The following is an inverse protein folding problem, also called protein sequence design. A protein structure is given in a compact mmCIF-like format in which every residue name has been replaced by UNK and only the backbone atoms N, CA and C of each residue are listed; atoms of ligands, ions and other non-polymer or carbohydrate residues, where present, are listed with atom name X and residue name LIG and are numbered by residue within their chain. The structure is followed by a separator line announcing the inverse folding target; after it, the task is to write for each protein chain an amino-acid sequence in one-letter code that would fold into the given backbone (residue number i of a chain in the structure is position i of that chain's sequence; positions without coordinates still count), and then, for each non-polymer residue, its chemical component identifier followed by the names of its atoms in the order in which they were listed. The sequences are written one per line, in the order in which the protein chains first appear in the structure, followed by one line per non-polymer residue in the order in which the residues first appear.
data_IF_323797522655
#
_entry.id   IF_323797522655
#
_cell.length_a   1.000
_cell.length_b   1.000
_cell.length_c   1.000
_cell.angle_alpha   90.00
_cell.angle_beta   90.00
_cell.angle_gamma   90.00
#
_symmetry.space_group_name_H-M   'P 1'
#
loop_
_entity.id
_entity.type
_entity.pdbx_description
1 polymer ?
#
# COMPACT_ATOMS: atom_id res chain seq x y z
N UNK A 1 -11.22 16.22 -15.00
CA UNK A 1 -11.37 15.11 -15.66
C UNK A 1 -10.02 15.13 -16.92
N UNK A 2 -9.89 16.14 -17.64
CA UNK A 2 -9.00 15.59 -18.01
C UNK A 2 -6.78 15.41 -17.36
N UNK A 3 -6.76 15.95 -17.09
CA UNK A 3 -5.73 16.02 -15.52
C UNK A 3 -5.23 14.88 -15.49
N UNK A 4 -6.63 14.04 -14.59
CA UNK A 4 -5.87 13.04 -13.98
C UNK A 4 -5.55 11.63 -15.21
N UNK A 5 -6.15 11.85 -15.75
CA UNK A 5 -5.80 10.68 -17.30
C UNK A 5 -4.23 11.02 -18.01
N UNK A 6 -3.96 12.29 -17.36
CA UNK A 6 -2.77 12.81 -18.18
C UNK A 6 -1.33 12.23 -17.42
N UNK A 7 -1.93 12.80 -15.83
CA UNK A 7 -1.07 12.18 -14.76
C UNK A 7 -0.91 10.80 -14.59
N UNK A 8 -2.34 9.88 -15.07
CA UNK A 8 -1.93 8.60 -15.19
C UNK A 8 -1.23 7.84 -16.27
N UNK A 9 -1.30 8.84 -17.24
CA UNK A 9 -0.27 8.42 -18.74
C UNK A 9 1.25 9.11 -17.58
N UNK A 10 1.14 9.91 -17.42
CA UNK A 10 2.91 9.58 -16.87
C UNK A 10 3.31 8.54 -16.22
N UNK A 11 2.45 8.85 -15.24
CA UNK A 11 2.59 7.89 -14.23
C UNK A 11 2.95 6.16 -14.82
N UNK A 12 2.12 5.84 -15.61
CA UNK A 12 2.48 4.36 -16.47
C UNK A 12 3.53 4.29 -17.57
N UNK A 13 4.18 5.51 -17.96
CA UNK A 13 5.50 5.95 -18.64
C UNK A 13 6.17 6.07 -18.12
N UNK A 14 6.53 5.90 -16.54
CA UNK A 14 7.68 6.11 -15.38
C UNK A 14 8.09 7.37 -15.18
N UNK A 15 7.22 8.65 -15.83
CA UNK A 15 7.12 10.01 -15.44
C UNK A 15 6.68 10.02 -14.08
N UNK A 16 6.83 10.13 -13.07
CA UNK A 16 6.03 10.17 -11.88
C UNK A 16 6.04 12.02 -11.40
N UNK A 17 7.16 12.45 -11.75
CA UNK A 17 8.09 13.75 -11.50
C UNK A 17 6.94 14.69 -12.93
N UNK A 18 6.65 13.92 -13.37
CA UNK A 18 5.50 15.08 -14.56
C UNK A 18 4.18 14.90 -14.36
N UNK A 19 3.94 13.54 -13.47
CA UNK A 19 2.88 13.31 -13.10
C UNK A 19 2.36 14.30 -11.30
N UNK A 20 3.22 14.52 -10.99
CA UNK A 20 3.43 15.50 -9.61
C UNK A 20 3.28 17.04 -10.02
N UNK A 21 3.72 17.21 -11.12
CA UNK A 21 3.74 18.60 -11.97
C UNK A 21 2.31 18.79 -12.28
N UNK A 22 1.80 18.47 -12.62
CA UNK A 22 0.23 18.24 -13.12
C UNK A 22 -0.42 17.84 -12.07
N UNK A 23 -0.14 18.01 -11.15
CA UNK A 23 -0.78 18.06 -9.15
C UNK A 23 -0.56 19.28 -8.81
N UNK A 24 0.50 19.97 -9.14
CA UNK A 24 1.06 21.38 -8.63
C UNK A 24 0.17 22.31 -9.78
N UNK A 25 0.27 21.92 -10.71
CA UNK A 25 -0.56 22.86 -12.01
C UNK A 25 -1.97 22.61 -11.54
N UNK A 26 -2.52 21.89 -11.39
CA UNK A 26 -4.17 22.01 -11.20
C UNK A 26 -3.82 22.83 -9.47
N UNK A 27 -3.33 22.78 -8.55
CA UNK A 27 -3.19 23.40 -7.40
C UNK A 27 -3.13 25.10 -7.72
N UNK A 28 -1.89 25.39 -8.48
CA UNK A 28 -1.92 26.89 -8.80
C UNK A 28 -2.97 27.34 -10.16
N UNK A 29 -3.72 26.53 -10.71
CA UNK A 29 -4.78 26.89 -11.30
C UNK A 29 -6.55 27.13 -10.23
N UNK A 30 -6.03 27.06 -8.73
CA UNK A 30 -6.66 27.46 -7.60
C UNK A 30 -7.85 26.73 -7.91
N UNK A 31 -7.07 25.10 -8.44
CA UNK A 31 -8.54 23.74 -8.00
C UNK A 31 -7.88 23.13 -7.34
N UNK A 32 -9.21 22.34 -5.98
CA UNK A 32 -8.37 21.36 -5.47
C UNK A 32 -8.09 20.42 -6.29
N UNK A 33 -7.01 19.29 -6.05
CA UNK A 33 -6.66 18.01 -6.56
C UNK A 33 -7.41 16.87 -5.64
N UNK A 34 -8.00 16.11 -6.42
CA UNK A 34 -8.97 15.24 -5.33
C UNK A 34 -8.03 14.00 -4.91
N UNK A 35 -8.40 12.90 -4.25
CA UNK A 35 -8.20 11.73 -3.51
C UNK A 35 -7.71 10.70 -4.48
N UNK A 36 -8.21 10.96 -5.88
CA UNK A 36 -8.32 10.07 -6.77
C UNK A 36 -6.41 10.97 -7.60
N UNK A 37 -6.44 11.77 -8.08
CA UNK A 37 -5.25 12.86 -8.42
C UNK A 37 -3.93 12.30 -7.12
N UNK A 38 -4.15 12.82 -5.84
CA UNK A 38 -3.15 12.59 -4.60
C UNK A 38 -2.54 10.60 -5.32
N UNK A 39 -3.55 9.89 -4.89
CA UNK A 39 -3.22 8.45 -5.09
C UNK A 39 -2.68 8.10 -6.38
N UNK A 40 -2.83 8.81 -7.90
CA UNK A 40 -2.07 8.50 -9.00
C UNK A 40 -0.68 8.66 -8.86
N UNK A 41 -0.57 10.46 -7.98
CA UNK A 41 1.10 10.46 -7.70
C UNK A 41 1.41 9.59 -6.94
N UNK A 42 1.25 9.02 -5.93
CA UNK A 42 1.61 8.25 -4.68
C UNK A 42 1.60 6.75 -5.48
N UNK A 43 0.68 5.87 -6.49
CA UNK A 43 1.31 5.16 -6.94
C UNK A 43 2.29 5.26 -7.56
N UNK A 44 2.54 6.60 -8.80
CA UNK A 44 3.27 6.75 -9.43
C UNK A 44 4.70 6.36 -8.65
N UNK A 45 4.57 7.64 -7.72
CA UNK A 45 6.23 7.01 -7.01
C UNK A 45 6.60 5.68 -6.12
N UNK A 46 5.28 5.41 -5.88
CA UNK A 46 5.67 3.98 -5.27
C UNK A 46 6.23 3.03 -6.55
N UNK A 47 5.78 3.18 -7.79
CA UNK A 47 6.27 2.01 -8.56
C UNK A 47 7.15 2.44 -9.26
N UNK A 48 8.09 3.34 -9.09
CA UNK A 48 9.66 3.78 -9.15
C UNK A 48 10.54 3.76 -8.09
N UNK A 49 9.71 2.84 -7.01
CA UNK A 49 10.80 2.88 -5.49
C UNK A 49 10.91 4.10 -4.57
N UNK A 50 9.98 5.07 -5.29
CA UNK A 50 10.59 6.64 -4.81
C UNK A 50 9.59 6.92 -3.69
N UNK A 51 9.77 6.26 -2.01
CA UNK A 51 8.90 6.28 -1.22
C UNK A 51 9.10 7.42 -0.49
N UNK A 52 10.24 8.10 -0.20
CA UNK A 52 10.59 9.38 0.22
C UNK A 52 9.85 10.52 -0.15
N UNK A 53 9.64 9.80 -1.85
CA UNK A 53 8.84 11.44 -2.16
C UNK A 53 7.16 10.80 -2.11
N UNK A 54 6.73 9.55 -2.26
CA UNK A 54 5.26 9.01 -2.02
C UNK A 54 4.78 9.75 -0.63
N UNK A 55 6.04 9.34 0.56
CA UNK A 55 5.57 10.06 1.67
C UNK A 55 5.17 11.72 1.47
N UNK A 56 6.13 12.07 0.91
CA UNK A 56 5.90 13.68 1.20
C UNK A 56 4.26 14.07 0.10
N UNK A 57 4.12 13.65 -1.02
CA UNK A 57 2.67 13.68 -1.49
C UNK A 57 1.76 13.37 -0.59
N UNK A 58 2.22 12.24 0.49
CA UNK A 58 1.11 12.07 1.33
C UNK A 58 0.87 12.91 2.64
N UNK A 59 2.18 13.27 2.75
CA UNK A 59 1.61 14.35 3.91
C UNK A 59 1.13 15.77 3.57
N UNK A 60 1.13 16.01 2.09
CA UNK A 60 0.73 17.14 1.46
C UNK A 60 -0.90 16.78 1.48
N UNK A 61 -1.61 15.58 1.10
CA UNK A 61 -2.80 15.22 1.03
C UNK A 61 -3.36 15.41 2.34
N UNK A 62 -2.66 14.78 3.34
CA UNK A 62 -2.88 15.27 4.73
C UNK A 62 -3.03 16.52 5.18
N UNK A 63 -1.89 17.32 4.78
CA UNK A 63 -2.26 18.91 5.12
C UNK A 63 -2.88 19.98 4.73
N UNK A 64 -3.67 19.70 3.46
CA UNK A 64 -4.55 19.79 3.01
C UNK A 64 -5.96 19.09 2.94
N UNK A 65 -6.24 18.29 4.33
CA UNK A 65 -7.66 18.00 5.23
C UNK A 65 -7.79 16.87 4.08
N UNK A 66 -7.44 16.18 2.65
CA UNK A 66 -7.72 15.20 2.00
C UNK A 66 -7.48 13.89 3.38
N UNK A 67 -8.62 13.23 3.29
CA UNK A 67 -8.49 12.02 4.20
C UNK A 67 -7.71 10.86 3.06
N UNK A 68 -6.34 10.25 3.62
CA UNK A 68 -6.16 9.36 2.67
C UNK A 68 -7.13 7.87 2.88
N UNK A 69 -7.48 7.00 1.91
CA UNK A 69 -8.44 5.80 2.01
C UNK A 69 -7.65 4.98 1.79
N UNK A 70 -7.90 3.50 1.85
CA UNK A 70 -7.38 2.18 2.65
C UNK A 70 -6.48 1.83 0.87
N UNK A 71 -6.79 2.16 -0.51
CA UNK A 71 -5.72 2.39 -1.29
C UNK A 71 -4.76 3.01 -1.33
N UNK A 72 -4.65 4.08 -0.68
CA UNK A 72 -3.39 4.78 -0.04
C UNK A 72 -2.47 4.11 0.64
N UNK A 73 -2.84 3.43 1.73
CA UNK A 73 -2.49 2.66 3.09
C UNK A 73 -1.98 1.61 1.79
N UNK A 74 -2.42 0.82 1.34
CA UNK A 74 -1.98 -0.50 0.37
C UNK A 74 -0.97 0.01 -0.24
N UNK A 75 -0.88 1.04 -1.07
CA UNK A 75 0.30 1.43 -1.74
C UNK A 75 1.36 1.37 -0.80
N UNK A 76 1.43 1.71 -0.02
CA UNK A 76 2.23 2.15 0.86
C UNK A 76 3.13 1.13 1.54
N UNK A 77 2.15 0.19 2.22
CA UNK A 77 2.41 -1.11 2.52
C UNK A 77 2.89 -2.23 1.64
N UNK A 78 2.33 -2.44 0.39
CA UNK A 78 2.80 -2.75 -0.63
C UNK A 78 4.62 -2.71 -1.42
N UNK A 79 4.54 -1.46 -0.81
CA UNK A 79 5.93 -0.63 -1.65
C UNK A 79 6.94 -0.76 -0.34
N UNK A 80 6.90 -1.10 0.85
CA UNK A 80 7.69 -1.78 2.15
C UNK A 80 7.59 -2.80 1.89
N UNK A 81 6.46 -3.74 2.00
CA UNK A 81 7.04 -5.34 1.84
C UNK A 81 7.76 -6.16 0.54
N UNK A 82 7.45 -5.15 -0.39
CA UNK A 82 8.37 -5.63 -1.30
C UNK A 82 10.18 -4.83 -1.25
N UNK A 83 10.38 -4.43 -0.13
CA UNK A 83 11.66 -4.23 0.74
C UNK A 83 12.06 -4.53 1.74
N UNK A 84 11.51 -5.79 2.47
CA UNK A 84 11.11 -6.63 3.70
C UNK A 84 11.70 -5.21 4.66
N UNK A 85 10.82 -3.96 4.55
CA UNK A 85 10.80 -2.64 5.30
C UNK A 85 9.54 -3.05 6.69
N UNK A 86 9.98 -3.62 7.21
CA UNK A 86 8.43 -4.36 8.19
C UNK A 86 7.82 -3.73 9.11
N UNK A 87 9.08 -2.89 10.01
CA UNK A 87 8.59 -1.42 11.02
C UNK A 87 7.73 -0.75 10.05
N UNK A 88 8.14 -0.32 8.99
CA UNK A 88 7.24 0.41 8.48
C UNK A 88 5.76 0.22 7.71
N UNK A 89 6.17 -1.01 7.32
CA UNK A 89 4.48 -1.53 7.49
C UNK A 89 3.85 -1.43 8.48
N UNK A 90 4.76 -1.62 9.80
CA UNK A 90 3.92 -1.82 11.11
C UNK A 90 3.48 -0.46 11.43
N UNK A 91 3.85 0.58 10.85
CA UNK A 91 3.52 2.29 11.05
C UNK A 91 2.57 2.99 10.84
N UNK A 92 2.64 1.90 9.05
CA UNK A 92 1.41 2.35 8.22
C UNK A 92 -0.11 1.14 9.09
N UNK A 93 0.52 0.46 9.32
CA UNK A 93 -0.89 -0.12 9.62
C UNK A 93 -1.52 0.15 11.20
N UNK A 94 -0.64 0.49 12.10
CA UNK A 94 -1.16 1.46 13.50
C UNK A 94 -1.70 2.61 12.64
N UNK A 95 -0.74 3.62 11.69
CA UNK A 95 -1.74 4.79 11.39
C UNK A 95 -3.28 4.49 10.73
N UNK A 96 -3.46 3.51 10.36
CA UNK A 96 -4.85 2.87 9.47
C UNK A 96 -5.68 2.69 10.55
N UNK A 97 -5.48 2.07 11.94
CA UNK A 97 -6.34 1.91 12.47
C UNK A 97 -6.51 3.26 13.77
N UNK A 98 -5.37 4.30 13.93
CA UNK A 98 -5.88 5.77 15.09
C UNK A 98 -6.77 6.30 13.67
N UNK A 99 -6.44 6.32 12.91
CA UNK A 99 -7.50 6.84 11.58
C UNK A 99 -9.07 6.17 11.49
N UNK A 100 -9.01 4.81 12.19
CA UNK A 100 -10.33 3.95 11.91
C UNK A 100 -10.57 3.56 10.96
N UNK A 101 -9.65 2.59 10.32
CA UNK A 101 -9.47 2.15 9.40
C UNK A 101 -9.55 0.20 10.04
N UNK A 102 -9.86 -0.78 9.16
CA UNK A 102 -9.23 -2.09 9.55
C UNK A 102 -8.78 -2.87 8.15
N UNK A 103 -8.00 -3.54 8.85
CA UNK A 103 -7.26 -4.64 7.48
C UNK A 103 -8.64 -4.65 7.01
N UNK A 104 -8.57 -4.69 5.12
CA UNK A 104 -9.29 -5.59 4.05
C UNK A 104 -8.49 -6.80 4.22
N UNK A 105 -9.60 -7.60 3.00
CA UNK A 105 -8.91 -8.65 2.57
C UNK A 105 -7.14 -8.61 1.71
N UNK A 106 -7.52 -7.83 1.35
CA UNK A 106 -6.31 -7.18 0.32
C UNK A 106 -4.91 -6.96 0.77
N UNK A 107 -5.18 -5.70 2.00
CA UNK A 107 -4.14 -5.65 2.49
C UNK A 107 -3.28 -6.86 3.45
N UNK A 108 -4.15 -7.45 4.25
CA UNK A 108 -3.64 -9.03 4.97
C UNK A 108 -3.23 -9.39 3.71
N UNK A 109 -3.32 -9.85 2.42
CA UNK A 109 -2.64 -10.58 1.42
C UNK A 109 -1.56 -9.97 1.04
N UNK A 110 -1.20 -8.59 1.05
CA UNK A 110 0.14 -7.86 0.62
C UNK A 110 0.99 -8.17 1.83
N UNK A 111 0.27 -8.00 3.04
CA UNK A 111 1.13 -8.14 4.24
C UNK A 111 1.84 -9.46 4.15
N UNK A 112 0.99 -10.25 4.36
CA UNK A 112 1.48 -11.88 4.36
C UNK A 112 2.29 -12.06 3.03
N UNK A 113 2.05 -12.00 2.02
CA UNK A 113 3.01 -12.00 1.23
C UNK A 113 4.45 -11.81 1.01
N UNK A 114 4.66 -10.67 1.83
CA UNK A 114 5.80 -9.84 2.16
C UNK A 114 6.50 -10.13 2.71
N UNK A 115 5.82 -10.97 3.83
CA UNK A 115 6.77 -11.82 5.09
C UNK A 115 7.21 -12.88 4.51
N UNK A 116 6.11 -13.80 3.72
CA UNK A 116 6.76 -15.01 3.38
C UNK A 116 8.05 -14.72 2.50
N UNK A 117 7.96 -13.95 1.66
CA UNK A 117 9.35 -13.64 0.94
C UNK A 117 10.89 -13.56 1.56
N UNK A 118 10.44 -13.01 2.58
CA UNK A 118 11.69 -12.69 3.18
C UNK A 118 12.06 -14.15 3.87
N UNK A 119 11.15 -15.24 4.11
CA UNK A 119 11.88 -16.76 4.49
C UNK A 119 11.63 -16.40 5.61
N UNK A 120 11.11 -15.50 6.25
CA UNK A 120 10.63 -15.35 7.96
C UNK A 120 8.88 -15.79 7.86
N UNK A 121 9.10 -17.10 9.04
CA UNK A 121 8.06 -18.07 8.91
C UNK A 121 6.85 -17.75 9.53
N UNK A 122 5.79 -18.10 8.41
CA UNK A 122 4.46 -18.00 8.50
C UNK A 122 3.75 -18.07 9.95
N UNK A 123 4.08 -18.47 10.86
CA UNK A 123 4.00 -18.82 11.92
C UNK A 123 4.45 -17.61 12.76
N UNK A 124 5.38 -16.87 13.18
CA UNK A 124 5.55 -16.36 13.99
C UNK A 124 4.78 -14.89 13.45
N UNK A 125 4.10 -14.68 12.15
CA UNK A 125 3.96 -13.73 11.83
C UNK A 125 2.09 -13.86 11.40
N UNK A 126 1.61 -14.97 11.72
CA UNK A 126 0.53 -15.59 11.85
C UNK A 126 -0.05 -15.41 13.77
N UNK A 127 1.27 -15.70 14.51
CA UNK A 127 0.75 -15.27 15.65
C UNK A 127 0.90 -13.53 16.06
N UNK A 128 1.88 -12.96 15.19
CA UNK A 128 1.83 -11.32 15.19
C UNK A 128 0.37 -10.54 14.45
N UNK A 129 0.17 -11.22 13.63
CA UNK A 129 -0.99 -10.37 12.93
C UNK A 129 -2.49 -10.77 14.11
N UNK A 130 -2.49 -12.48 14.57
CA UNK A 130 -3.35 -12.70 15.37
C UNK A 130 -3.64 -12.13 16.56
N UNK A 131 -2.02 -11.72 17.41
CA UNK A 131 -1.67 -11.41 18.74
C UNK A 131 -1.91 -9.72 18.39
N UNK A 132 -1.97 -8.94 18.13
CA UNK A 132 -1.38 -7.56 17.31
C UNK A 132 -2.95 -7.03 17.20
N UNK A 133 -3.35 -7.47 15.71
CA UNK A 133 -4.87 -7.15 15.18
C UNK A 133 -6.22 -8.03 15.27
N UNK A 134 -6.07 -8.77 16.65
CA UNK A 134 -6.69 -10.02 16.79
C UNK A 134 -8.10 -10.34 16.44
N UNK A 135 -8.82 -9.74 15.42
CA UNK A 135 -10.05 -10.05 14.89
C UNK A 135 -9.90 -10.57 13.38
N UNK A 136 -9.06 -10.14 12.28
CA UNK A 136 -9.50 -10.74 11.30
C UNK A 136 -8.72 -11.91 10.10
N UNK A 137 -7.56 -12.23 11.25
CA UNK A 137 -6.68 -13.62 10.56
C UNK A 137 -7.15 -14.79 10.30
N UNK A 138 -8.24 -14.73 11.28
CA UNK A 138 -8.74 -16.00 11.90
C UNK A 138 -8.96 -16.84 10.11
N UNK A 139 -9.88 -16.05 9.53
CA UNK A 139 -10.32 -16.95 8.05
C UNK A 139 -9.06 -16.30 7.22
N UNK A 140 -7.81 -15.95 7.22
CA UNK A 140 -7.60 -15.92 6.12
C UNK A 140 -6.19 -16.81 5.99
N UNK A 141 -5.85 -16.75 6.92
CA UNK A 141 -4.32 -17.79 7.33
C UNK A 141 -5.11 -19.55 7.32
N UNK A 142 -6.48 -19.93 7.69
CA UNK A 142 -7.46 -21.41 7.47
C UNK A 142 -6.81 -21.20 5.64
N UNK A 143 -7.18 -20.11 4.94
CA UNK A 143 -7.00 -20.87 3.25
C UNK A 143 -6.12 -20.57 3.20
N UNK A 144 -4.86 -19.85 3.08
CA UNK A 144 -3.96 -19.67 2.36
C UNK A 144 -2.84 -20.60 2.81
N UNK A 145 -3.10 -21.04 4.25
CA UNK A 145 -2.10 -22.39 4.86
C UNK A 145 -2.68 -23.53 3.76
N UNK A 146 -3.75 -24.13 3.89
CA UNK A 146 -4.61 -25.36 2.83
C UNK A 146 -3.99 -25.02 1.31
N UNK A 147 -3.52 -23.59 0.43
CA UNK A 147 -3.41 -23.39 -0.70
C UNK A 147 -2.08 -23.59 -0.58
N UNK A 148 -1.22 -23.48 0.47
CA UNK A 148 0.58 -23.40 0.73
C UNK A 148 0.92 -25.25 0.21
N UNK A 149 -0.37 -25.59 1.36
CA UNK A 149 0.29 -27.21 1.69
C UNK A 149 0.15 -28.00 0.51
N UNK A 150 -1.44 -27.57 -0.36
CA UNK A 150 -1.74 -27.89 -1.60
C UNK A 150 -0.32 -28.03 -2.79
N UNK A 151 0.33 -26.97 -2.76
CA UNK A 151 1.34 -26.64 -4.15
C UNK A 151 2.48 -27.19 -3.33
N UNK A 152 2.81 -27.32 -1.81
CA UNK A 152 4.34 -28.03 -1.38
C UNK A 152 3.92 -29.95 -1.32
N UNK A 153 2.61 -30.31 -1.74
CA UNK A 153 2.50 -31.90 -2.05
C UNK A 153 2.55 -31.89 -3.57
N UNK A 154 2.81 -31.25 -4.36
CA UNK A 154 2.66 -31.81 -5.76
C UNK A 154 4.17 -31.37 -6.60
N UNK A 155 5.51 -31.08 -5.64
CA UNK A 155 6.78 -31.36 -6.20
C UNK A 155 6.72 -33.32 -6.61
N UNK A 156 7.30 -33.65 -7.16
CA UNK A 156 7.68 -34.79 -7.60
C UNK A 156 8.93 -34.95 -7.10
N UNK A 157 9.25 -36.38 -6.31
CA UNK A 157 10.63 -36.11 -5.33
C UNK A 157 11.70 -36.24 -6.66
#
# INVERSE_FOLDING_TARGET
MRMIFLMDMYTQAGDCWKAEEVLGRIQSLGRTPDLISYNTVIKGFRRQGLMQEAIGIFSEMSGRGIRPCIVTYNTFISGYAAREMFAEIDDVVEYMFQHGYRLNELTCKIIVNGYCKAGSVLAPLAAYLTSKYAIFCQTYMYNSAHDAAFSASLLPF
#
